data_IF_882058692816
#
_entry.id   IF_882058692816
#
_cell.length_a   1.000
_cell.length_b   1.000
_cell.length_c   1.000
_cell.angle_alpha   90.00
_cell.angle_beta   90.00
_cell.angle_gamma   90.00
#
_symmetry.space_group_name_H-M   'P 1'
#
loop_
_entity.id
_entity.type
_entity.pdbx_description
1 polymer ?
#
# COMPACT_ATOMS: atom_id res chain seq x y z
N UNK A 1 -3.35 17.43 -0.44
CA UNK A 1 -4.00 16.59 -0.35
C UNK A 1 -4.57 15.90 0.98
N UNK A 2 -3.63 15.44 1.44
CA UNK A 2 -3.10 14.61 2.67
C UNK A 2 -3.92 15.61 3.97
N UNK A 3 -4.25 16.81 4.17
CA UNK A 3 -4.19 18.24 4.93
C UNK A 3 -5.45 18.47 4.54
N UNK A 4 -5.60 18.05 3.54
CA UNK A 4 -7.60 18.41 2.91
C UNK A 4 -8.28 17.31 3.15
N UNK A 5 -8.00 15.91 3.67
CA UNK A 5 -8.92 15.17 3.64
C UNK A 5 -8.08 14.45 5.14
N UNK A 6 -8.65 15.23 6.29
CA UNK A 6 -8.46 14.16 7.45
C UNK A 6 -9.33 13.17 7.80
N UNK A 7 -9.93 12.40 6.93
CA UNK A 7 -10.66 11.30 7.09
C UNK A 7 -9.88 10.06 6.49
N UNK A 8 -8.99 10.35 5.62
CA UNK A 8 -8.10 9.51 5.91
C UNK A 8 -6.72 9.05 6.70
N UNK A 9 -7.36 7.93 7.19
CA UNK A 9 -6.18 6.79 8.09
C UNK A 9 -5.31 5.87 7.30
N UNK A 10 -5.66 5.34 6.30
CA UNK A 10 -4.72 4.63 5.85
C UNK A 10 -4.25 4.75 4.80
N UNK A 11 -3.03 4.54 4.11
CA UNK A 11 -3.16 4.42 2.64
C UNK A 11 -2.18 3.21 2.47
N UNK A 12 -2.35 2.57 1.66
CA UNK A 12 -2.19 1.12 0.75
C UNK A 12 -1.21 1.40 -0.41
N UNK A 13 0.01 0.86 -0.46
CA UNK A 13 1.19 1.40 -1.60
C UNK A 13 0.58 -0.15 -2.66
N UNK A 14 0.96 0.07 -3.78
CA UNK A 14 1.05 -0.88 -4.73
C UNK A 14 2.72 -0.96 -5.11
N UNK A 15 3.24 -2.27 -4.19
CA UNK A 15 4.63 -2.58 -4.36
C UNK A 15 5.64 -1.62 -3.51
N UNK A 16 6.82 -2.44 -2.81
CA UNK A 16 7.49 -1.39 -2.72
C UNK A 16 7.95 -0.07 -2.87
N UNK A 17 8.10 -0.33 -4.29
CA UNK A 17 8.98 1.08 -5.01
C UNK A 17 7.97 1.98 -4.48
N UNK A 18 6.79 2.51 -4.25
CA UNK A 18 5.62 3.05 -4.44
C UNK A 18 5.62 3.90 -2.50
N UNK A 19 5.62 2.72 -1.99
CA UNK A 19 6.17 3.00 -0.19
C UNK A 19 7.43 3.63 -0.17
N UNK A 20 9.04 3.30 -0.88
CA UNK A 20 9.87 3.78 -0.47
C UNK A 20 10.12 5.29 -0.86
N UNK A 21 9.17 5.67 -1.89
CA UNK A 21 9.19 6.93 -2.57
C UNK A 21 8.05 7.74 -1.65
N UNK A 22 7.08 7.22 -1.34
CA UNK A 22 6.29 7.91 -0.16
C UNK A 22 7.10 8.82 0.87
N UNK A 23 7.75 7.68 1.68
CA UNK A 23 8.46 7.38 2.30
C UNK A 23 9.99 8.78 2.05
N UNK A 24 9.98 8.71 1.30
CA UNK A 24 11.16 9.84 0.54
C UNK A 24 10.97 11.11 0.43
N UNK A 25 9.51 10.78 0.22
CA UNK A 25 9.25 12.40 -0.45
C UNK A 25 8.18 13.31 0.74
N UNK A 26 7.22 12.40 1.50
CA UNK A 26 5.59 12.64 2.24
C UNK A 26 6.58 12.84 3.31
N UNK A 27 6.16 13.75 4.08
CA UNK A 27 6.60 13.71 5.50
C UNK A 27 5.29 14.01 6.17
N UNK A 28 4.89 13.11 6.58
CA UNK A 28 3.58 13.04 7.70
C UNK A 28 3.67 13.78 8.52
N UNK A 29 2.64 14.53 8.82
CA UNK A 29 2.37 15.18 10.28
C UNK A 29 1.13 14.90 11.07
N UNK A 30 0.38 13.73 10.71
CA UNK A 30 -0.18 13.24 11.78
C UNK A 30 0.28 11.42 11.46
N UNK A 31 0.00 10.59 12.10
CA UNK A 31 0.06 9.20 11.74
C UNK A 31 -0.50 8.50 10.96
N UNK A 32 -0.51 7.84 10.18
CA UNK A 32 -0.93 6.86 9.48
C UNK A 32 -0.87 5.61 9.17
N UNK A 33 -2.11 4.52 8.78
CA UNK A 33 -1.46 3.26 8.70
C UNK A 33 -1.51 2.69 7.32
N UNK A 34 0.31 2.91 7.60
CA UNK A 34 1.28 2.52 5.65
C UNK A 34 0.61 0.90 5.41
N UNK A 35 0.50 0.56 4.91
CA UNK A 35 0.56 -0.97 4.20
C UNK A 35 1.21 -0.88 2.90
N UNK A 36 1.73 -1.49 2.90
CA UNK A 36 2.41 -2.09 1.60
C UNK A 36 2.43 -3.64 0.89
N UNK A 37 1.38 -3.58 -0.16
CA UNK A 37 0.81 -4.37 -0.82
C UNK A 37 1.95 -4.74 -1.83
N UNK A 38 1.71 -6.12 -2.33
CA UNK A 38 2.49 -6.39 -3.62
C UNK A 38 2.22 -6.07 -4.75
N UNK A 39 3.13 -5.63 -5.31
CA UNK A 39 2.46 -5.15 -6.66
C UNK A 39 2.19 -6.13 -7.95
N UNK A 40 0.88 -5.37 -8.27
CA UNK A 40 0.14 -6.23 -9.70
C UNK A 40 0.53 -6.27 -10.63
N UNK A 41 1.73 -5.61 -11.21
CA UNK A 41 2.31 -5.94 -12.52
C UNK A 41 2.65 -7.35 -12.73
N UNK A 42 2.65 -8.17 -13.78
CA UNK A 42 2.74 -9.08 -14.17
C UNK A 42 4.00 -9.56 -14.45
N UNK A 43 5.35 -8.56 -14.00
CA UNK A 43 6.46 -8.48 -14.11
C UNK A 43 7.30 -9.56 -13.17
N UNK A 44 6.20 -10.08 -12.25
CA UNK A 44 6.57 -10.94 -11.04
C UNK A 44 5.78 -12.50 -11.63
N UNK A 45 6.53 -13.39 -12.82
CA UNK A 45 6.16 -14.35 -13.51
C UNK A 45 6.46 -15.65 -11.99
N UNK A 46 7.22 -15.14 -10.78
CA UNK A 46 7.43 -15.97 -10.13
C UNK A 46 6.44 -16.55 -9.23
N UNK A 47 5.70 -15.47 -8.81
CA UNK A 47 4.20 -15.42 -7.92
C UNK A 47 2.92 -16.09 -8.57
N UNK A 48 2.44 -17.34 -8.17
CA UNK A 48 1.26 -17.82 -7.98
C UNK A 48 0.41 -16.91 -8.06
N UNK A 49 -0.70 -16.22 -9.21
CA UNK A 49 -2.14 -15.61 -8.95
C UNK A 49 -2.67 -15.74 -7.42
N UNK A 50 -2.80 -17.10 -7.01
CA UNK A 50 -3.61 -16.80 -5.23
C UNK A 50 -2.63 -16.42 -4.68
N UNK A 51 -1.07 -16.36 -4.85
CA UNK A 51 -0.59 -16.07 -3.35
C UNK A 51 -0.48 -14.61 -3.08
N UNK A 52 -0.60 -13.76 -4.79
CA UNK A 52 -0.99 -12.25 -4.97
C UNK A 52 -2.26 -11.79 -4.18
N UNK A 53 -3.58 -12.77 -4.45
CA UNK A 53 -4.30 -12.66 -3.79
C UNK A 53 -4.43 -12.59 -2.67
N UNK A 54 -4.05 -13.64 -2.03
CA UNK A 54 -4.00 -13.61 -0.23
C UNK A 54 -3.28 -12.98 0.36
N UNK A 55 -1.88 -12.13 -0.19
CA UNK A 55 -1.96 -10.86 0.35
C UNK A 55 -2.40 -9.61 0.07
N UNK A 56 -3.03 -9.88 -0.95
CA UNK A 56 -4.42 -8.73 -0.82
C UNK A 56 -5.57 -8.80 -0.41
N UNK A 57 -6.10 -10.02 0.17
CA UNK A 57 -6.80 -10.18 0.90
C UNK A 57 -6.87 -9.93 2.62
N UNK A 58 -5.69 -9.81 3.19
CA UNK A 58 -5.37 -8.26 4.19
C UNK A 58 -6.14 -7.57 4.33
N UNK A 59 -6.39 -6.71 2.90
CA UNK A 59 -7.01 -5.02 3.04
C UNK A 59 -8.93 -5.81 3.63
N UNK A 60 -9.19 -7.10 3.15
CA UNK A 60 -10.81 -7.50 3.45
C UNK A 60 -11.08 -7.29 5.41
N UNK A 61 -9.95 -7.46 5.49
CA UNK A 61 -9.80 -7.49 7.62
C UNK A 61 -9.46 -6.04 7.94
N UNK A 62 -8.83 -4.71 6.92
CA UNK A 62 -8.46 -3.73 7.43
C UNK A 62 -9.81 -2.43 7.10
N UNK A 63 -11.22 -2.82 6.66
CA UNK A 63 -11.67 -2.11 5.68
C UNK A 63 -12.87 -2.67 6.80
#
# INVERSE_FOLDING_TARGET
>A
FLKQHPKINTILFNGQKAAAFFKKYVHLKKEYILITLPSTSPANAGKSFQSKLEEWKVIEEII
#
